data_IF_816162797386
#
_entry.id   IF_816162797386
#
_cell.length_a   1.000
_cell.length_b   1.000
_cell.length_c   1.000
_cell.angle_alpha   90.00
_cell.angle_beta   90.00
_cell.angle_gamma   90.00
#
_symmetry.space_group_name_H-M   'P 1'
#
loop_
_entity.id
_entity.type
_entity.pdbx_description
1 polymer ?
#
# COMPACT_ATOMS: atom_id res chain seq x y z
N UNK A 1 -13.70 -16.15 8.70
CA UNK A 1 -14.53 -14.66 8.36
C UNK A 1 -13.64 -14.07 7.75
N UNK A 2 -13.80 -13.43 6.50
CA UNK A 2 -12.93 -12.59 6.05
C UNK A 2 -13.42 -11.13 6.88
N UNK A 3 -12.67 -10.23 7.20
CA UNK A 3 -12.99 -8.78 8.15
C UNK A 3 -12.53 -8.12 6.93
N UNK A 4 -11.43 -8.04 6.03
CA UNK A 4 -11.52 -7.07 5.35
C UNK A 4 -10.83 -7.83 3.84
N UNK A 5 -11.28 -7.44 2.73
CA UNK A 5 -10.74 -8.07 1.37
C UNK A 5 -10.25 -7.11 0.56
N UNK A 6 -9.06 -7.26 0.02
CA UNK A 6 -8.81 -6.55 -1.35
C UNK A 6 -9.27 -7.12 -2.66
N UNK A 7 -9.43 -6.27 -3.62
CA UNK A 7 -9.26 -6.77 -4.85
C UNK A 7 -8.23 -6.13 -5.50
N UNK A 8 -7.62 -7.29 -6.10
CA UNK A 8 -6.22 -6.71 -6.26
C UNK A 8 -5.85 -7.30 -7.77
N UNK A 9 -5.27 -6.51 -8.67
CA UNK A 9 -4.97 -6.63 -10.02
C UNK A 9 -3.92 -7.00 -10.94
N UNK A 10 -3.23 -7.69 -9.90
CA UNK A 10 -1.94 -8.60 -10.14
C UNK A 10 -1.81 -10.16 -9.09
N UNK A 11 -2.73 -10.58 -8.95
CA UNK A 11 -2.64 -11.91 -8.60
C UNK A 11 -3.48 -13.08 -9.76
N UNK A 12 -4.14 -12.35 -10.69
CA UNK A 12 -5.06 -13.04 -11.43
C UNK A 12 -5.83 -12.54 -12.26
N UNK A 13 -7.07 -12.87 -13.19
CA UNK A 13 -8.37 -12.26 -13.56
C UNK A 13 -7.67 -11.60 -14.93
N UNK A 14 -8.34 -11.67 -15.56
CA UNK A 14 -8.52 -10.64 -16.96
C UNK A 14 -8.25 -8.80 -16.77
N UNK A 15 -6.75 -8.97 -17.64
CA UNK A 15 -6.21 -7.76 -17.65
C UNK A 15 -6.47 -7.05 -18.52
N UNK A 16 -6.55 -5.56 -18.75
CA UNK A 16 -5.64 -4.98 -20.39
C UNK A 16 -3.99 -4.40 -20.18
N UNK A 17 -3.04 -4.90 -20.61
CA UNK A 17 -1.96 -4.86 -20.52
C UNK A 17 -1.71 -3.31 -21.12
N UNK A 18 -0.43 -2.66 -20.12
CA UNK A 18 -0.79 -1.17 -19.85
C UNK A 18 0.71 -0.57 -20.26
N UNK A 19 1.08 -0.28 -18.75
CA UNK A 19 2.34 0.80 -19.05
C UNK A 19 3.01 0.35 -18.00
N UNK A 20 4.34 -0.28 -18.14
CA UNK A 20 5.08 -0.80 -17.28
C UNK A 20 5.86 -0.21 -16.24
N UNK A 21 5.79 1.57 -16.38
CA UNK A 21 6.44 1.99 -15.26
C UNK A 21 5.26 2.50 -14.41
N UNK A 22 4.11 2.31 -14.65
CA UNK A 22 2.89 2.72 -13.91
C UNK A 22 2.86 1.06 -13.09
N UNK A 23 2.82 0.54 -13.63
CA UNK A 23 3.18 -1.60 -13.01
C UNK A 23 3.97 -1.09 -11.21
N UNK A 24 5.07 -1.07 -12.42
CA UNK A 24 6.35 -0.92 -10.91
C UNK A 24 5.93 0.09 -9.96
N UNK A 25 5.59 1.28 -10.16
CA UNK A 25 5.15 1.86 -9.45
C UNK A 25 4.16 1.57 -8.09
N UNK A 26 2.97 1.31 -8.85
CA UNK A 26 2.19 0.42 -7.88
C UNK A 26 3.06 -0.69 -7.26
N UNK A 27 4.07 -1.72 -7.45
CA UNK A 27 4.47 -2.23 -6.64
C UNK A 27 5.67 -2.35 -6.11
N UNK A 28 6.49 -0.95 -6.10
CA UNK A 28 7.22 -0.53 -5.43
C UNK A 28 6.57 0.53 -3.96
N UNK A 29 5.16 0.84 -4.16
CA UNK A 29 4.14 1.46 -3.26
C UNK A 29 3.77 0.15 -2.17
N UNK A 30 3.28 -0.56 -3.04
CA UNK A 30 2.60 -1.91 -2.37
C UNK A 30 3.88 -2.22 -1.52
N UNK A 31 5.10 -2.60 -2.44
CA UNK A 31 6.04 -3.23 -1.73
C UNK A 31 6.57 -2.27 -0.05
N UNK A 32 6.72 -0.83 -0.13
CA UNK A 32 7.02 -0.30 1.00
C UNK A 32 5.99 -0.16 1.88
N UNK A 33 4.37 -0.34 1.30
CA UNK A 33 3.40 -0.15 2.12
C UNK A 33 3.83 -1.85 3.30
N UNK A 34 3.97 -3.07 2.71
CA UNK A 34 4.03 -4.35 3.39
C UNK A 34 5.42 -4.04 4.23
N UNK A 35 6.16 -3.85 3.87
CA UNK A 35 7.33 -3.59 5.03
C UNK A 35 7.35 -2.76 6.11
N UNK A 36 6.74 -1.50 5.83
CA UNK A 36 6.10 -0.96 7.24
C UNK A 36 4.68 -1.45 8.14
N UNK A 37 3.62 -1.78 7.30
CA UNK A 37 2.67 -2.56 7.92
C UNK A 37 3.01 -4.09 8.47
N UNK A 38 4.20 -4.93 8.46
CA UNK A 38 4.17 -6.19 8.18
C UNK A 38 3.03 -7.06 7.06
N UNK A 39 2.49 -6.85 5.90
CA UNK A 39 1.70 -7.13 5.67
C UNK A 39 2.15 -7.84 3.97
N UNK A 40 1.44 -8.79 3.53
CA UNK A 40 1.76 -9.19 2.34
C UNK A 40 1.00 -9.10 1.05
N UNK A 41 0.19 -7.97 1.13
CA UNK A 41 -0.62 -7.57 0.07
C UNK A 41 0.43 -7.48 -1.26
N UNK A 42 -0.45 -7.82 -2.77
CA UNK A 42 -0.18 -7.88 -3.99
C UNK A 42 -0.32 -6.76 -4.56
N UNK A 43 -1.58 -5.73 -4.16
CA UNK A 43 -2.06 -4.91 -4.95
C UNK A 43 -2.68 -3.85 -3.27
N UNK A 44 -1.52 -3.02 -2.85
CA UNK A 44 -2.08 -2.05 -1.57
C UNK A 44 -2.85 -1.27 -2.25
N UNK A 45 -2.51 -0.10 -3.57
CA UNK A 45 -3.48 0.98 -4.33
C UNK A 45 -4.48 0.83 -5.09
N UNK A 46 -5.32 -0.65 -4.72
CA UNK A 46 -6.51 -0.73 -5.29
C UNK A 46 -7.70 0.20 -4.67
N UNK A 47 -8.39 0.67 -5.52
CA UNK A 47 -9.56 1.06 -4.91
C UNK A 47 -10.51 -0.08 -4.64
N UNK A 48 -10.58 -1.10 -5.04
CA UNK A 48 -11.62 -2.44 -4.50
C UNK A 48 -11.33 -2.46 -2.77
N UNK A 49 -11.77 -2.01 -2.10
CA UNK A 49 -11.89 -2.81 -0.62
C UNK A 49 -13.44 -3.09 -0.54
N UNK A 50 -13.49 -4.13 0.50
CA UNK A 50 -14.59 -4.21 1.16
C UNK A 50 -14.36 -4.49 2.42
N UNK A 51 -15.10 -4.49 3.36
CA UNK A 51 -14.65 -4.60 4.80
C UNK A 51 -16.16 -4.41 5.24
N UNK A 52 -15.82 -5.18 6.59
CA UNK A 52 -17.13 -5.06 7.92
C UNK A 52 -17.35 -3.94 8.57
N UNK A 53 -18.63 -2.97 8.29
CA UNK A 53 -19.03 -1.95 9.15
C UNK A 53 -18.31 -1.67 10.42
N UNK A 54 -18.25 -2.35 11.32
CA UNK A 54 -17.69 -2.01 12.52
C UNK A 54 -16.25 -1.79 12.73
N UNK A 55 -15.40 -2.22 11.42
CA UNK A 55 -14.34 -1.74 11.19
C UNK A 55 -14.07 -0.63 11.21
N UNK A 56 -15.31 0.45 10.65
CA UNK A 56 -14.84 1.97 10.42
C UNK A 56 -15.08 2.52 11.78
N UNK A 57 -15.32 1.50 12.86
CA UNK A 57 -15.58 2.43 13.97
C UNK A 57 -13.91 1.98 15.03
N UNK A 58 -13.59 1.72 14.57
CA UNK A 58 -11.87 0.79 15.28
C UNK A 58 -10.99 2.68 15.12
N UNK A 59 -11.26 3.14 13.81
CA UNK A 59 -10.10 4.32 13.82
C UNK A 59 -11.30 5.29 12.64
N UNK A 60 -10.64 6.53 12.75
CA UNK A 60 -10.98 7.97 11.95
C UNK A 60 -9.95 7.85 10.79
N UNK A 61 -10.94 7.89 9.51
CA UNK A 61 -10.01 8.35 8.23
C UNK A 61 -9.73 9.57 8.32
N UNK A 62 -8.43 10.21 8.08
CA UNK A 62 -8.16 11.57 7.73
C UNK A 62 -8.01 12.27 6.44
N UNK A 63 -7.52 11.54 5.85
CA UNK A 63 -6.56 11.61 4.13
C UNK A 63 -7.76 11.06 3.12
N UNK A 64 -7.56 12.22 1.95
CA UNK A 64 -8.65 11.90 0.99
C UNK A 64 -7.62 11.67 -0.35
N UNK A 65 -8.69 11.10 -1.37
CA UNK A 65 -7.85 11.20 -2.59
C UNK A 65 -6.45 9.87 -2.49
N UNK A 66 -5.26 10.11 -2.97
CA UNK A 66 -4.25 9.17 -3.18
C UNK A 66 -3.78 9.06 -1.32
N UNK A 67 -4.03 9.36 -0.34
CA UNK A 67 -4.22 9.65 1.31
C UNK A 67 -4.72 7.99 1.78
N UNK A 68 -6.24 7.56 0.95
CA UNK A 68 -7.17 6.95 1.62
C UNK A 68 -6.41 5.54 1.56
N UNK A 69 -5.50 5.35 0.50
CA UNK A 69 -5.31 3.42 0.39
C UNK A 69 -4.10 3.53 1.68
N UNK A 70 -2.72 4.29 1.20
CA UNK A 70 -1.98 3.97 2.31
C UNK A 70 -2.24 4.16 3.91
N UNK A 71 -3.26 5.04 4.12
CA UNK A 71 -3.72 5.56 5.34
C UNK A 71 -4.71 3.88 5.76
N UNK A 72 -5.78 3.48 5.39
CA UNK A 72 -6.75 2.72 5.48
C UNK A 72 -5.77 1.32 5.79
N UNK A 73 -4.88 1.12 5.29
CA UNK A 73 -3.63 -0.16 4.83
C UNK A 73 -2.94 -0.24 6.30
N UNK A 74 -1.78 0.63 6.67
CA UNK A 74 -1.98 1.29 7.87
C UNK A 74 -2.50 1.43 9.23
N UNK A 75 -3.84 1.46 9.34
CA UNK A 75 -4.52 0.95 10.08
C UNK A 75 -5.49 -0.22 10.71
N UNK A 76 -5.48 -1.02 9.23
CA UNK A 76 -6.22 -2.44 9.67
C UNK A 76 -5.28 -3.24 9.96
N UNK A 77 -3.54 -3.00 9.57
CA UNK A 77 -2.25 -3.31 9.95
C UNK A 77 -2.26 -3.82 11.79
N UNK A 78 -2.48 -2.28 12.13
CA UNK A 78 -2.50 -2.18 13.57
C UNK A 78 -3.63 -3.50 14.21
N UNK A 79 -4.61 -3.24 13.74
CA UNK A 79 -5.36 -4.38 14.26
C UNK A 79 -5.70 -5.47 13.71
N UNK A 80 -5.75 -6.69 14.69
CA UNK A 80 -5.39 -8.18 14.55
C UNK A 80 -6.83 -8.53 13.41
N UNK A 81 -6.95 -8.10 12.37
CA UNK A 81 -8.19 -8.34 11.41
C UNK A 81 -7.74 -9.43 10.06
N UNK A 82 -8.53 -10.62 9.88
CA UNK A 82 -8.45 -11.42 9.10
C UNK A 82 -8.29 -10.21 7.08
N UNK A 83 -7.42 -10.73 6.74
CA UNK A 83 -7.45 -9.79 5.42
C UNK A 83 -6.98 -10.83 4.44
N UNK A 84 -7.53 -10.48 3.55
CA UNK A 84 -8.05 -11.56 2.12
C UNK A 84 -7.74 -10.18 0.80
N UNK A 85 -6.84 -11.28 -0.34
CA UNK A 85 -6.53 -10.83 -1.47
C UNK A 85 -7.91 -11.54 -2.09
N UNK A 86 -8.10 -10.91 -3.25
CA UNK A 86 -8.89 -11.76 -4.37
C UNK A 86 -9.16 -11.26 -6.09
N UNK A 87 -8.26 -11.65 -6.72
CA UNK A 87 -8.38 -11.57 -8.26
C UNK A 87 -9.38 -10.67 -8.64
N UNK A 88 -8.88 -9.38 -9.43
CA UNK A 88 -10.07 -8.42 -9.81
C UNK A 88 -9.87 -8.31 -11.13
N UNK A 89 -10.80 -8.29 -12.57
CA UNK A 89 -10.57 -7.67 -13.57
C UNK A 89 -10.71 -6.19 -13.79
N UNK A 90 -9.58 -5.83 -14.39
CA UNK A 90 -8.94 -4.46 -14.86
C UNK A 90 -8.60 -4.30 -16.40
N UNK A 91 -9.49 -3.01 -16.53
CA UNK A 91 -9.17 -2.90 -17.92
C UNK A 91 -8.79 -0.92 -17.56
N UNK A 92 -7.75 -0.58 -17.63
CA UNK A 92 -7.12 0.32 -17.27
C UNK A 92 -7.46 1.04 -18.32
N UNK A 93 -7.82 3.07 -17.90
CA UNK A 93 -7.55 3.61 -19.04
C UNK A 93 -6.47 4.31 -18.95
N UNK A 94 -6.18 4.39 -20.88
CA UNK A 94 -5.16 5.45 -21.12
C UNK A 94 -5.52 6.72 -21.27
N UNK A 95 -3.89 7.40 -21.24
CA UNK A 95 -4.53 8.96 -21.28
C UNK A 95 -5.32 9.76 -21.90
N UNK A 96 -5.61 8.79 -23.39
CA UNK A 96 -6.54 9.11 -24.12
C UNK A 96 -7.91 8.71 -23.70
N UNK A 97 -8.33 8.29 -22.51
CA UNK A 97 -9.27 7.48 -22.27
C UNK A 97 -9.52 8.88 -20.29
N UNK A 98 -8.71 10.13 -20.71
CA UNK A 98 -8.78 10.24 -19.23
C UNK A 98 -8.23 9.91 -18.29
N UNK A 99 -7.10 9.35 -18.35
CA UNK A 99 -6.30 9.13 -17.03
C UNK A 99 -5.61 10.57 -16.72
N UNK A 100 -5.71 10.30 -14.95
CA UNK A 100 -5.29 11.74 -14.35
C UNK A 100 -4.19 11.52 -13.50
N UNK A 101 -4.05 10.27 -13.38
CA UNK A 101 -2.78 9.88 -12.28
C UNK A 101 -1.34 10.37 -12.82
N UNK A 102 -0.75 10.90 -11.88
CA UNK A 102 0.58 11.80 -12.08
C UNK A 102 1.53 11.58 -11.46
N UNK A 103 3.14 11.29 -10.90
CA UNK A 103 4.02 11.23 -10.59
C UNK A 103 3.91 11.93 -9.06
N UNK A 104 3.42 13.08 -9.28
CA UNK A 104 2.94 13.72 -7.88
C UNK A 104 2.02 12.83 -6.80
N UNK A 105 1.32 12.23 -7.67
CA UNK A 105 0.47 11.02 -6.90
C UNK A 105 1.15 10.35 -5.71
N UNK A 106 1.96 9.64 -6.79
CA UNK A 106 3.31 8.28 -6.07
C UNK A 106 3.55 9.26 -5.26
N UNK A 107 4.29 10.03 -4.76
CA UNK A 107 4.71 10.81 -3.80
C UNK A 107 4.35 10.88 -2.81
N UNK A 108 2.70 11.54 -2.68
CA UNK A 108 1.95 11.74 -2.01
C UNK A 108 1.54 10.53 -1.24
N UNK A 109 1.63 9.10 -1.98
CA UNK A 109 1.22 7.76 -1.83
C UNK A 109 2.56 7.27 -0.28
N UNK A 110 3.71 7.79 -1.16
CA UNK A 110 5.16 7.65 -0.14
C UNK A 110 5.08 7.98 1.05
N UNK A 111 5.11 9.84 1.00
CA UNK A 111 4.54 10.70 2.06
C UNK A 111 3.65 9.80 3.09
N UNK A 112 2.22 9.29 2.81
CA UNK A 112 1.06 8.90 3.40
C UNK A 112 1.74 7.24 3.82
N UNK A 113 2.34 6.39 3.36
CA UNK A 113 3.11 4.93 3.70
C UNK A 113 3.45 5.55 4.90
N UNK A 114 4.76 6.54 4.88
CA UNK A 114 5.18 7.10 6.12
C UNK A 114 5.27 7.87 7.33
N UNK A 115 3.66 8.39 6.94
CA UNK A 115 3.15 9.04 8.06
C UNK A 115 2.31 7.82 9.10
N UNK A 116 1.34 7.04 8.29
CA UNK A 116 0.58 6.60 9.40
C UNK A 116 1.15 5.27 9.55
N UNK A 117 2.79 4.98 8.96
CA UNK A 117 3.51 3.69 9.61
C UNK A 117 4.68 4.16 11.01
N UNK A 118 5.00 4.91 10.41
CA UNK A 118 6.07 5.75 11.27
C UNK A 118 5.51 6.17 12.98
N UNK A 119 5.29 5.14 13.47
CA UNK A 119 4.59 5.31 15.02
C UNK A 119 6.21 5.88 16.25
N UNK A 120 6.61 5.92 16.89
CA UNK A 120 7.89 6.08 17.59
C UNK A 120 8.41 4.29 18.24
N UNK A 121 7.09 3.87 18.06
CA UNK A 121 7.68 2.48 18.16
C UNK A 121 8.04 1.15 17.12
N UNK A 122 7.77 2.54 15.51
CA UNK A 122 8.39 1.59 14.64
C UNK A 122 9.20 2.09 14.28
N UNK A 123 9.80 3.46 14.27
CA UNK A 123 11.10 4.39 14.47
C UNK A 123 12.03 3.40 14.69
N UNK A 124 11.89 2.90 16.09
CA UNK A 124 12.71 2.01 16.35
C UNK A 124 13.69 0.85 15.60
N UNK A 125 12.58 -0.04 14.81
CA UNK A 125 13.10 -1.34 14.06
C UNK A 125 13.61 -0.51 12.84
N UNK A 126 12.95 0.57 12.04
CA UNK A 126 13.85 1.41 10.89
C UNK A 126 14.99 1.72 11.43
N UNK A 127 15.65 2.72 12.77
CA UNK A 127 16.52 2.78 12.78
C UNK A 127 17.74 1.60 13.25
N UNK A 128 17.01 1.03 14.24
CA UNK A 128 18.26 -0.63 13.63
C UNK A 128 18.01 -0.85 12.56
N UNK A 129 17.60 -1.17 11.48
CA UNK A 129 17.69 -1.75 10.35
C UNK A 129 18.87 -0.78 9.76
N UNK A 130 18.57 0.62 9.64
CA UNK A 130 19.50 1.82 9.24
C UNK A 130 20.76 1.53 9.75
N UNK A 131 20.85 1.03 11.04
CA UNK A 131 22.04 1.15 11.38
C UNK A 131 22.96 -0.04 10.90
N UNK A 132 22.16 -1.52 10.69
CA UNK A 132 22.71 -2.81 10.46
C UNK A 132 23.20 -2.68 9.07
N UNK A 133 22.69 -2.00 8.51
CA UNK A 133 22.71 -1.38 7.01
C UNK A 133 24.30 -1.02 7.20
N UNK A 134 23.93 0.47 7.50
CA UNK A 134 25.33 1.68 7.55
C UNK A 134 26.74 0.70 8.12
N UNK A 135 26.58 -0.22 9.26
CA UNK A 135 27.55 -1.67 9.72
C UNK A 135 28.08 -2.23 8.85
N UNK A 136 26.71 -3.40 7.93
CA UNK A 136 27.45 -3.72 6.86
C UNK A 136 28.15 -2.89 5.72
N UNK A 137 27.98 -2.13 5.39
CA UNK A 137 28.47 -1.19 4.25
C UNK A 137 29.84 -0.58 4.52
N UNK A 138 30.08 0.01 5.98
CA UNK A 138 31.35 0.05 6.33
C UNK A 138 32.30 -0.72 6.75
N UNK A 139 31.56 -2.11 7.05
CA UNK A 139 32.67 -3.71 7.16
C UNK A 139 33.19 -3.96 5.91
N UNK A 140 32.39 -4.03 4.58
CA UNK A 140 32.66 -4.28 3.72
C UNK A 140 33.41 -3.31 2.37
N UNK A 141 34.01 -1.96 3.32
CA UNK A 141 34.39 -0.92 2.74
C UNK A 141 36.33 -0.70 3.42
#
# INVERSE_FOLDING_TARGET
>A
MADVVYGSRFIGGTHRVLYFWHYMGNKMLTLMSNMFSNLNLTDMETCYKMFRRDILELFELKSNRFGFEPEFTAKIAKENLAIYELPISYYGRTYDDGKKITWRDGFAAIFHILRYNLTPKSSFYILFILSFFTYSIVKLL
#
